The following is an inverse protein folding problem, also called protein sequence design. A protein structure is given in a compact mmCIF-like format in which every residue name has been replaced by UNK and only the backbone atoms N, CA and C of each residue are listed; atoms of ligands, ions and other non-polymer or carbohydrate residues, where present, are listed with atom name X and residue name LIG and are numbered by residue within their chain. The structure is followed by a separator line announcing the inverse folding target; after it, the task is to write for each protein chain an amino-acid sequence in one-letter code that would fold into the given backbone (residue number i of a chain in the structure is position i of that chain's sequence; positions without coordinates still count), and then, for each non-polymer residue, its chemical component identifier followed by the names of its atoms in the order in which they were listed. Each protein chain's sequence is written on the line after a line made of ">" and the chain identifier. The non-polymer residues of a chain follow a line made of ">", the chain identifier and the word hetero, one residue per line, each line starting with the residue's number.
data_IF_233166586524
#
_entry.id   IF_233166586524
#
_cell.length_a   1.000
_cell.length_b   1.000
_cell.length_c   1.000
_cell.angle_alpha   90.00
_cell.angle_beta   90.00
_cell.angle_gamma   90.00
#
_symmetry.space_group_name_H-M   'P 1'
#
loop_
_entity.id
_entity.type
_entity.pdbx_description
1 polymer ?
#
# COMPACT_ATOMS: atom_id res chain seq x y z
N UNK A 1 -0.55 -6.35 8.26
CA UNK A 1 -2.22 -5.04 8.38
C UNK A 1 -2.70 -5.69 6.74
N UNK A 2 -3.82 -5.33 7.46
CA UNK A 2 -5.23 -5.67 6.37
C UNK A 2 -6.67 -4.70 6.72
N UNK A 3 -6.80 -3.82 5.71
CA UNK A 3 -7.86 -3.08 5.34
C UNK A 3 -9.42 -4.34 5.81
N UNK A 4 -9.72 -3.53 6.66
CA UNK A 4 -11.54 -3.83 7.34
C UNK A 4 -12.20 -3.25 6.90
N UNK A 5 -13.44 -3.99 6.26
CA UNK A 5 -15.16 -3.41 6.02
C UNK A 5 -16.27 -3.62 6.85
N UNK A 6 -16.39 -2.84 7.28
CA UNK A 6 -18.08 -2.88 8.19
C UNK A 6 -19.07 -3.20 7.50
N UNK A 7 -19.98 -4.41 7.97
CA UNK A 7 -20.76 -5.16 7.13
C UNK A 7 -22.13 -4.55 6.87
N UNK A 8 -21.76 -3.62 8.38
CA UNK A 8 -23.53 -2.99 8.11
C UNK A 8 -23.70 -1.75 7.27
N UNK A 9 -22.44 -1.10 7.46
CA UNK A 9 -22.28 0.71 6.48
C UNK A 9 -21.63 0.86 5.23
N UNK A 10 -20.11 -0.63 5.08
CA UNK A 10 -19.02 -0.38 4.41
C UNK A 10 -18.12 0.69 4.66
N UNK A 11 -18.22 0.93 5.53
CA UNK A 11 -17.04 1.96 6.18
C UNK A 11 -15.52 0.92 6.15
N UNK A 12 -14.70 1.43 5.83
CA UNK A 12 -13.17 0.98 5.56
C UNK A 12 -12.42 1.23 6.58
N UNK A 13 -11.94 0.73 8.02
CA UNK A 13 -10.74 0.58 8.26
C UNK A 13 -9.64 0.58 7.79
N UNK A 14 -8.73 1.27 7.48
CA UNK A 14 -7.59 1.39 6.29
C UNK A 14 -6.55 1.64 7.36
N UNK A 15 -5.37 0.75 8.15
CA UNK A 15 -4.27 0.84 9.09
C UNK A 15 -3.08 1.27 8.34
N UNK A 16 -3.31 1.78 6.98
CA UNK A 16 -2.21 2.36 5.99
C UNK A 16 -2.29 3.84 6.23
N UNK A 17 -3.37 4.32 6.62
CA UNK A 17 -3.41 5.59 6.49
C UNK A 17 -4.08 6.18 8.44
N UNK A 18 -3.79 7.46 8.19
CA UNK A 18 -4.07 8.04 9.35
C UNK A 18 -5.76 8.12 9.67
N UNK A 19 -6.28 8.01 10.54
CA UNK A 19 -7.87 7.65 11.17
C UNK A 19 -8.14 8.12 12.30
N UNK A 20 -8.68 9.70 12.40
CA UNK A 20 -8.66 10.00 13.60
C UNK A 20 -7.07 10.12 14.60
N UNK A 21 -7.60 9.46 15.91
CA UNK A 21 -6.05 9.41 16.71
C UNK A 21 -5.95 8.58 16.75
N UNK A 22 -5.78 7.30 15.43
CA UNK A 22 -5.21 5.98 15.20
C UNK A 22 -4.16 6.40 14.10
N UNK A 23 -3.08 6.02 14.26
CA UNK A 23 -1.63 6.88 13.81
C UNK A 23 -1.34 4.96 12.69
N UNK A 24 -1.33 5.59 11.16
CA UNK A 24 -0.87 4.46 10.10
C UNK A 24 -0.14 3.47 11.16
N UNK A 25 -0.16 2.17 10.48
CA UNK A 25 0.67 1.00 11.46
C UNK A 25 -0.46 0.21 12.24
N UNK A 26 -1.08 0.87 12.82
CA UNK A 26 -2.14 0.14 13.98
C UNK A 26 -2.96 -0.75 13.31
N UNK A 27 -2.68 -1.96 13.37
CA UNK A 27 -2.96 -3.41 12.92
C UNK A 27 -4.93 -3.25 13.48
N UNK A 28 -6.00 -4.09 13.05
CA UNK A 28 -7.56 -3.81 13.18
C UNK A 28 -7.29 -4.63 14.47
N UNK A 29 -6.48 -5.73 14.84
CA UNK A 29 -6.88 -6.63 15.90
C UNK A 29 -5.96 -5.63 17.24
N UNK A 30 -5.14 -4.53 16.88
CA UNK A 30 -4.45 -3.61 18.18
C UNK A 30 -5.21 -2.77 18.50
N UNK A 31 -6.95 -2.31 17.93
CA UNK A 31 -7.66 -1.60 18.06
C UNK A 31 -8.22 -2.04 19.53
N UNK A 32 -8.79 -0.86 20.32
CA UNK A 32 -9.17 -0.71 21.50
C UNK A 32 -10.42 -1.93 21.58
N UNK A 33 -10.87 -2.55 22.82
CA UNK A 33 -11.59 -3.61 22.66
C UNK A 33 -13.24 -2.59 22.34
N UNK A 34 -13.13 -1.34 22.78
CA UNK A 34 -14.83 -0.07 22.51
C UNK A 34 -14.22 0.09 21.57
N UNK A 35 -13.41 0.31 20.81
CA UNK A 35 -13.36 0.86 19.27
C UNK A 35 -14.47 0.71 19.02
N UNK A 36 -15.60 1.45 17.60
CA UNK A 36 -16.72 0.97 17.28
C UNK A 36 -16.92 1.37 16.01
N UNK A 37 -16.97 1.22 14.95
CA UNK A 37 -17.30 1.78 13.50
C UNK A 37 -17.74 3.33 13.90
N UNK A 38 -16.56 4.32 13.28
CA UNK A 38 -17.13 5.59 13.38
C UNK A 38 -18.19 6.14 12.61
N UNK A 39 -18.80 5.70 11.47
CA UNK A 39 -19.99 5.86 10.57
C UNK A 39 -21.24 5.43 11.12
N UNK A 40 -21.13 4.23 11.87
CA UNK A 40 -22.29 3.26 12.36
C UNK A 40 -22.81 3.56 13.64
N UNK A 41 -21.25 2.95 14.35
CA UNK A 41 -21.51 2.57 15.85
C UNK A 41 -21.85 1.21 16.06
N UNK A 42 -21.35 0.35 15.02
CA UNK A 42 -21.52 -0.99 15.61
C UNK A 42 -19.48 -1.39 16.03
N UNK A 43 -19.85 -2.83 16.41
CA UNK A 43 -18.56 -3.02 16.96
C UNK A 43 -17.53 -3.74 16.34
N UNK A 44 -16.00 -4.08 16.45
CA UNK A 44 -15.34 -5.01 15.69
C UNK A 44 -16.03 -6.26 15.38
N UNK A 45 -16.75 -6.97 15.45
CA UNK A 45 -17.14 -8.10 15.29
C UNK A 45 -18.06 -7.86 13.62
N UNK A 46 -18.78 -6.59 13.68
CA UNK A 46 -19.56 -6.57 12.02
C UNK A 46 -18.86 -5.99 11.37
N UNK A 47 -16.96 -6.49 11.43
CA UNK A 47 -16.22 -6.14 10.50
C UNK A 47 -15.39 -7.60 9.37
N UNK A 48 -14.97 -7.26 8.48
CA UNK A 48 -14.75 -8.34 7.40
C UNK A 48 -13.35 -8.21 7.09
N UNK A 49 -12.40 -8.73 6.94
CA UNK A 49 -11.32 -8.75 5.77
C UNK A 49 -11.61 -8.20 4.10
N UNK A 50 -11.34 -6.55 3.95
CA UNK A 50 -11.55 -6.05 2.80
C UNK A 50 -10.29 -7.19 2.01
N UNK A 51 -11.03 -8.09 0.58
CA UNK A 51 -10.31 -8.24 -0.04
C UNK A 51 -9.02 -7.56 -0.55
N UNK A 52 -8.00 -7.59 -0.95
CA UNK A 52 -6.80 -7.07 -1.90
C UNK A 52 -6.43 -7.82 -2.71
N UNK A 53 -6.97 -6.82 -4.21
CA UNK A 53 -6.57 -7.27 -5.44
C UNK A 53 -5.42 -6.80 -6.12
N UNK A 54 -4.04 -6.99 -5.87
CA UNK A 54 -3.28 -7.01 -6.25
C UNK A 54 -3.01 -7.03 -7.96
N UNK A 55 -2.67 -5.56 -8.59
CA UNK A 55 -2.52 -5.72 -10.16
C UNK A 55 -1.46 -5.80 -10.47
N UNK A 56 -1.38 -6.87 -11.82
CA UNK A 56 0.24 -7.10 -12.47
C UNK A 56 0.13 -5.91 -13.08
N UNK A 57 1.53 -5.64 -14.10
CA UNK A 57 1.39 -5.02 -15.38
C UNK A 57 0.59 -6.05 -16.73
N UNK A 58 0.09 -5.15 -17.48
CA UNK A 58 -0.58 -5.60 -18.62
C UNK A 58 0.93 -6.67 -19.39
N UNK A 59 0.54 -8.02 -19.61
CA UNK A 59 1.48 -8.76 -20.14
C UNK A 59 1.67 -8.88 -21.63
N UNK A 60 1.42 -7.39 -22.10
CA UNK A 60 1.36 -7.18 -23.48
C UNK A 60 2.84 -6.12 -23.48
N UNK A 61 3.59 -6.10 -22.97
CA UNK A 61 5.12 -5.09 -23.19
C UNK A 61 4.71 -4.17 -23.29
N UNK A 62 3.23 -3.31 -22.95
CA UNK A 62 3.54 -1.60 -23.18
C UNK A 62 2.55 -1.40 -22.00
N UNK A 63 3.28 -0.74 -20.49
CA UNK A 63 2.81 -0.29 -19.71
C UNK A 63 2.10 1.48 -20.19
N UNK A 64 1.13 1.09 -20.22
CA UNK A 64 0.27 2.39 -20.06
C UNK A 64 0.40 3.45 -18.87
N UNK A 65 -0.04 4.73 -19.78
CA UNK A 65 0.08 6.07 -18.47
C UNK A 65 -0.26 5.64 -17.26
N UNK A 66 -1.72 5.06 -16.96
CA UNK A 66 -2.14 4.81 -15.95
C UNK A 66 -1.33 3.92 -14.99
N UNK A 67 -0.81 2.76 -15.56
CA UNK A 67 0.24 1.60 -15.21
C UNK A 67 2.29 2.37 -14.85
N UNK A 68 1.83 3.37 -15.25
CA UNK A 68 3.30 4.04 -15.36
C UNK A 68 3.19 5.11 -14.68
N UNK A 69 1.91 5.33 -13.72
CA UNK A 69 2.11 5.91 -12.55
C UNK A 69 2.08 5.37 -11.55
N UNK A 70 1.53 4.16 -11.08
CA UNK A 70 1.18 3.60 -10.16
C UNK A 70 1.71 2.28 -9.93
N UNK A 71 2.73 1.70 -11.10
CA UNK A 71 3.47 0.68 -10.94
C UNK A 71 5.46 1.39 -10.25
N UNK A 72 5.12 0.69 -8.68
CA UNK A 72 6.31 0.62 -8.35
C UNK A 72 7.78 0.03 -9.25
N UNK A 73 8.57 0.84 -9.86
CA UNK A 73 9.69 0.42 -10.30
C UNK A 73 10.71 0.53 -9.64
N UNK A 74 11.71 -1.08 -9.55
CA UNK A 74 12.46 -1.20 -8.35
C UNK A 74 13.61 -1.48 -8.95
N UNK A 75 15.01 -1.17 -8.18
CA UNK A 75 16.23 -2.16 -8.28
C UNK A 75 16.97 -2.31 -7.25
N UNK A 76 18.16 -3.23 -7.21
CA UNK A 76 18.87 -3.52 -6.41
C UNK A 76 20.00 -2.21 -6.48
N UNK A 77 20.39 -1.87 -5.57
CA UNK A 77 21.64 -1.04 -5.52
C UNK A 77 22.67 -1.38 -4.27
N UNK A 78 23.76 -2.13 -4.11
CA UNK A 78 23.95 -2.57 -3.19
C UNK A 78 23.31 -3.08 -1.75
N UNK A 79 23.29 -2.54 -0.55
CA UNK A 79 22.30 -2.86 0.01
C UNK A 79 21.06 -2.41 0.14
N UNK A 80 20.29 -1.53 -0.73
CA UNK A 80 19.29 -0.71 -0.83
C UNK A 80 18.38 -1.40 -1.93
N UNK A 81 16.92 -1.33 -1.36
CA UNK A 81 16.42 -1.26 -3.16
C UNK A 81 15.80 0.03 -3.13
N UNK A 82 16.23 0.58 -4.17
CA UNK A 82 15.48 1.58 -4.34
C UNK A 82 14.60 1.85 -5.37
N UNK A 83 13.15 2.59 -5.07
CA UNK A 83 12.00 2.30 -5.48
C UNK A 83 11.60 3.78 -5.77
N UNK A 84 11.58 3.79 -7.58
CA UNK A 84 10.79 4.87 -8.10
C UNK A 84 8.97 4.57 -7.95
N UNK A 85 8.52 5.59 -7.56
CA UNK A 85 6.57 5.81 -7.44
C UNK A 85 6.50 6.31 -9.16
N UNK A 86 6.31 5.46 -9.91
CA UNK A 86 5.60 5.86 -11.53
C UNK A 86 7.03 6.42 -12.47
N UNK A 87 7.12 7.20 -13.44
CA UNK A 87 8.42 7.54 -13.80
C UNK A 87 9.00 9.14 -14.23
N UNK A 88 9.91 9.29 -14.63
CA UNK A 88 9.97 11.11 -14.61
C UNK A 88 9.24 11.37 -15.66
N UNK A 89 8.74 10.53 -17.05
CA UNK A 89 7.80 12.12 -17.56
C UNK A 89 6.23 11.21 -17.04
N UNK A 90 6.02 10.33 -16.15
CA UNK A 90 4.87 10.63 -15.69
C UNK A 90 4.43 10.24 -14.49
N UNK A 91 5.12 10.64 -13.64
CA UNK A 91 4.88 10.42 -11.66
C UNK A 91 3.50 10.43 -11.62
N UNK A 92 3.32 9.51 -10.10
CA UNK A 92 2.10 9.73 -9.85
C UNK A 92 1.53 10.96 -9.30
N UNK A 93 0.55 11.71 -9.48
CA UNK A 93 -0.22 12.89 -9.36
C UNK A 93 -0.91 13.11 -8.20
N UNK A 94 -0.30 13.87 -7.14
CA UNK A 94 -0.79 13.80 -5.72
C UNK A 94 -1.28 15.03 -5.33
N UNK A 95 -2.76 14.80 -5.00
CA UNK A 95 -3.68 15.81 -4.83
C UNK A 95 -4.45 15.33 -2.98
N UNK A 96 -5.07 16.43 -2.30
CA UNK A 96 -5.92 15.76 -1.50
C UNK A 96 -6.93 14.67 -1.02
N UNK A 97 -6.90 14.10 -2.21
CA UNK A 97 -8.21 12.95 -2.08
C UNK A 97 -7.77 11.89 -2.93
N UNK A 98 -6.32 12.14 -3.42
CA UNK A 98 -5.40 10.70 -4.59
C UNK A 98 -4.35 11.04 -4.12
N UNK A 99 -3.63 9.73 -2.96
CA UNK A 99 -2.32 10.08 -2.72
C UNK A 99 -2.27 8.43 -2.34
N UNK A 100 -1.06 7.94 -2.66
CA UNK A 100 -0.13 7.09 -2.27
C UNK A 100 -0.35 6.70 -0.98
N UNK A 101 -1.24 5.99 -0.47
CA UNK A 101 -1.15 5.14 1.30
C UNK A 101 0.19 4.74 1.64
N UNK A 102 0.78 4.11 0.85
CA UNK A 102 2.23 3.24 1.31
C UNK A 102 2.89 2.75 -0.15
N UNK A 103 3.83 2.10 0.17
CA UNK A 103 5.07 2.14 -0.46
C UNK A 103 5.66 0.47 0.54
N UNK A 104 5.87 -0.63 0.19
CA UNK A 104 6.19 -1.64 1.16
C UNK A 104 7.18 -3.08 0.19
N UNK A 105 7.88 -3.59 1.18
CA UNK A 105 7.91 -4.64 0.71
C UNK A 105 7.92 -5.81 1.42
N UNK A 106 7.69 -6.90 0.82
CA UNK A 106 6.44 -7.83 1.25
C UNK A 106 7.23 -9.08 1.61
N UNK A 107 7.29 -10.16 2.25
CA UNK A 107 7.72 -11.62 1.80
C UNK A 107 6.88 -12.40 0.64
N UNK A 108 6.61 -13.37 -0.24
CA UNK A 108 6.42 -13.80 -1.00
C UNK A 108 5.42 -14.70 -0.97
N UNK A 109 4.78 -14.76 0.58
CA UNK A 109 3.24 -15.33 0.94
C UNK A 109 2.42 -14.01 1.56
N UNK A 110 2.83 -13.08 1.60
CA UNK A 110 2.27 -11.45 1.59
C UNK A 110 2.59 -10.84 2.92
N UNK A 111 3.61 -11.44 4.17
CA UNK A 111 4.11 -10.96 5.27
C UNK A 111 4.24 -9.67 5.47
N UNK A 112 4.24 -8.57 5.99
CA UNK A 112 4.92 -6.96 5.87
C UNK A 112 7.03 -7.05 6.49
N UNK A 113 7.33 -7.19 5.57
CA UNK A 113 8.90 -6.87 6.07
C UNK A 113 9.16 -5.59 6.65
N UNK A 114 8.93 -4.29 5.32
CA UNK A 114 9.47 -3.11 5.39
C UNK A 114 7.83 -2.60 5.20
N UNK A 115 7.58 -1.03 5.31
CA UNK A 115 6.59 -0.22 4.84
C UNK A 115 7.03 1.49 4.86
N UNK A 116 6.48 2.20 4.06
CA UNK A 116 6.67 3.86 4.18
C UNK A 116 5.50 4.03 4.08
N UNK A 117 4.38 4.67 4.72
CA UNK A 117 3.06 5.05 4.74
C UNK A 117 3.18 6.60 3.83
N UNK A 118 2.29 6.93 2.75
CA UNK A 118 2.57 8.18 2.43
C UNK A 118 3.67 8.85 2.41
N UNK A 119 4.42 8.15 1.36
CA UNK A 119 6.07 8.95 1.14
C UNK A 119 5.48 10.10 0.33
N UNK A 120 5.88 11.24 0.54
CA UNK A 120 5.94 12.54 -0.25
C UNK A 120 7.30 12.93 -1.55
N UNK A 121 7.89 12.25 -1.46
CA UNK A 121 9.20 11.69 -2.42
C UNK A 121 8.94 10.88 -3.21
N UNK A 122 8.75 11.07 -4.73
CA UNK A 122 8.58 10.13 -5.52
C UNK A 122 9.98 8.87 -5.81
N UNK A 123 10.76 8.88 -4.83
CA UNK A 123 11.62 7.95 -4.83
C UNK A 123 11.38 7.43 -3.56
N UNK A 124 11.97 6.39 -2.96
CA UNK A 124 11.43 5.19 -1.14
C UNK A 124 12.35 4.83 -1.59
N UNK A 125 13.41 4.35 -0.52
CA UNK A 125 14.83 3.78 -0.56
C UNK A 125 14.55 2.82 0.95
N UNK A 126 14.73 1.76 0.67
CA UNK A 126 14.99 0.49 1.83
C UNK A 126 16.13 0.22 1.81
N UNK A 127 16.60 0.52 3.00
CA UNK A 127 18.00 -0.34 3.20
C UNK A 127 17.80 -1.66 3.91
N UNK A 128 18.52 -2.11 3.52
CA UNK A 128 18.83 -3.79 4.16
C UNK A 128 17.89 -4.81 3.36
N UNK A 129 18.08 -5.40 2.28
CA UNK A 129 17.31 -6.57 2.13
C UNK A 129 18.04 -7.85 2.65
N UNK A 130 18.00 -7.47 3.68
CA UNK A 130 18.19 -9.26 3.98
C UNK A 130 17.62 -10.44 3.69
N UNK A 131 16.84 -10.29 2.40
CA UNK A 131 15.35 -11.46 2.52
C UNK A 131 15.94 -11.70 1.01
N UNK A 132 15.91 -12.76 1.04
CA UNK A 132 16.26 -13.58 -0.09
C UNK A 132 15.64 -13.58 -1.49
N UNK A 133 14.41 -13.49 -1.52
CA UNK A 133 12.55 -13.41 -2.26
C UNK A 133 12.03 -12.01 -1.49
N UNK A 134 11.51 -11.65 -2.34
CA UNK A 134 10.11 -10.30 -1.87
C UNK A 134 9.36 -9.96 -2.92
N UNK A 135 8.46 -9.13 -2.38
CA UNK A 135 7.79 -8.63 -3.37
C UNK A 135 7.51 -6.95 -2.80
N UNK A 136 7.25 -5.64 -3.88
CA UNK A 136 7.45 -4.66 -3.76
C UNK A 136 6.01 -4.47 -4.06
N UNK A 137 5.01 -3.54 -3.27
CA UNK A 137 3.67 -3.13 -3.53
C UNK A 137 3.78 -1.79 -3.48
N UNK A 138 2.76 -1.07 -4.04
CA UNK A 138 2.15 0.34 -3.55
C UNK A 138 0.84 0.23 -3.99
N UNK A 139 0.46 0.77 -2.91
CA UNK A 139 -0.98 1.12 -2.60
C UNK A 139 -1.77 2.59 -3.14
N UNK A 140 -2.39 3.01 -3.75
CA UNK A 140 -2.90 3.95 -3.81
C UNK A 140 -4.46 4.17 -3.93
N UNK A 141 -5.23 4.94 -2.98
CA UNK A 141 -6.31 4.97 -2.42
C UNK A 141 -7.27 4.69 -3.45
N UNK A 142 -7.24 5.66 -4.38
CA UNK A 142 -8.14 5.83 -5.74
C UNK A 142 -7.79 4.26 -6.54
N UNK A 143 -6.89 4.13 -6.63
CA UNK A 143 -6.64 2.76 -8.10
C UNK A 143 -5.52 1.83 -7.46
N UNK A 144 -5.91 1.49 -6.24
CA UNK A 144 -5.56 0.43 -5.51
C UNK A 144 -4.07 -0.11 -5.51
N UNK A 145 -3.81 -1.53 -5.28
CA UNK A 145 -2.88 -2.04 -5.06
C UNK A 145 -2.13 -2.21 -6.58
N UNK A 146 -0.29 -1.91 -6.77
CA UNK A 146 0.17 -2.69 -7.95
C UNK A 146 1.65 -3.31 -6.82
N UNK A 147 1.92 -4.25 -8.10
CA UNK A 147 3.08 -5.20 -7.94
C UNK A 147 3.90 -4.47 -8.63
N UNK A 148 5.11 -4.06 -7.55
CA UNK A 148 6.45 -3.33 -9.01
C UNK A 148 6.94 -4.97 -9.47
N UNK A 149 7.74 -3.77 -10.52
CA UNK A 149 8.74 -4.37 -11.36
C UNK A 149 10.12 -3.95 -11.23
N UNK A 150 10.69 -5.19 -11.25
CA UNK A 150 12.07 -5.15 -11.15
C UNK A 150 12.64 -4.54 -12.70
N UNK A 151 13.58 -3.38 -12.21
CA UNK A 151 14.06 -3.21 -13.56
C UNK A 151 15.68 -3.04 -13.58
N UNK A 152 16.39 -3.50 -14.62
CA UNK A 152 18.24 -3.79 -14.73
C UNK A 152 19.11 -2.23 -14.16
#
# INVERSE_FOLDING_TARGET
>A
MQKFTCTACSYIYNPFTWEENIPPGTAFEYLDEYWNCPHCGEEKDSFIETPINIQEVSRSGIVTEQESSHIPFYKEQGNSIIIQIGTTDNPHETEENHFIEYVGIFETDGEIIEIKFQPEEDTVIFENPWFDEYEVRLSCNIHGVWRGMKIE
#
